data_IF_419968656991
#
_entry.id   IF_419968656991
#
_cell.length_a   1.000
_cell.length_b   1.000
_cell.length_c   1.000
_cell.angle_alpha   90.00
_cell.angle_beta   90.00
_cell.angle_gamma   90.00
#
_symmetry.space_group_name_H-M   'P 1'
#
loop_
_entity.id
_entity.type
_entity.pdbx_description
1 polymer ?
#
# COMPACT_ATOMS: atom_id res chain seq x y z
N UNK A 1 -3.59 -23.08 17.28
CA UNK A 1 -1.90 -22.86 17.65
C UNK A 1 -1.58 -21.86 18.57
N UNK A 2 -0.92 -22.20 19.50
CA UNK A 2 -0.51 -21.03 20.48
C UNK A 2 1.21 -20.32 19.44
N UNK A 3 1.61 -19.22 19.35
CA UNK A 3 2.23 -18.16 19.12
C UNK A 3 2.82 -17.60 20.03
N UNK A 4 3.88 -17.36 20.84
CA UNK A 4 4.22 -16.42 21.51
C UNK A 4 5.90 -16.04 21.02
N UNK A 5 6.24 -14.45 21.24
CA UNK A 5 7.69 -14.38 21.36
C UNK A 5 7.85 -13.05 21.70
N UNK A 6 9.52 -12.38 21.57
CA UNK A 6 10.17 -11.25 22.34
C UNK A 6 10.87 -10.55 20.96
N UNK A 7 10.81 -9.21 20.44
CA UNK A 7 11.40 -9.01 19.12
C UNK A 7 12.01 -7.64 20.32
N UNK A 8 13.38 -6.77 20.04
CA UNK A 8 13.88 -6.29 19.96
C UNK A 8 14.36 -5.37 19.00
N UNK A 9 13.99 -4.12 18.73
CA UNK A 9 14.84 -3.43 17.42
C UNK A 9 15.60 -2.53 18.30
N UNK A 10 16.88 -1.81 17.74
CA UNK A 10 17.68 -1.27 18.61
C UNK A 10 18.70 -0.57 16.50
N UNK A 11 17.56 0.67 16.53
CA UNK A 11 17.87 1.31 15.18
C UNK A 11 18.97 2.90 16.05
N UNK A 12 20.09 2.69 14.87
CA UNK A 12 21.31 3.92 15.35
C UNK A 12 21.75 4.66 14.55
N UNK A 13 21.71 5.78 14.16
CA UNK A 13 22.22 6.37 12.84
C UNK A 13 23.16 7.60 13.26
N UNK A 14 24.40 7.05 13.08
CA UNK A 14 25.30 8.15 12.89
C UNK A 14 25.36 9.56 11.90
N UNK A 15 25.19 10.32 11.61
CA UNK A 15 25.01 11.37 10.41
C UNK A 15 25.32 12.93 10.58
N UNK A 16 25.66 13.50 9.73
CA UNK A 16 26.01 14.99 9.90
C UNK A 16 24.91 15.56 9.83
N UNK A 17 24.13 14.64 8.58
CA UNK A 17 22.45 15.80 8.83
C UNK A 17 21.14 15.72 9.26
N UNK A 18 21.86 15.54 10.79
CA UNK A 18 21.26 15.73 12.50
C UNK A 18 21.84 17.64 12.15
N UNK A 19 22.70 18.16 11.53
CA UNK A 19 23.15 19.62 12.50
C UNK A 19 22.99 20.58 11.98
N UNK A 20 21.89 20.37 10.47
CA UNK A 20 22.17 21.45 9.52
C UNK A 20 23.23 21.58 8.58
N UNK A 21 23.71 22.34 7.73
CA UNK A 21 25.01 22.16 6.88
C UNK A 21 26.45 23.04 7.41
N UNK A 22 26.07 23.32 8.37
CA UNK A 22 26.99 24.49 9.17
C UNK A 22 28.17 23.81 9.18
N UNK A 23 28.20 22.76 10.22
CA UNK A 23 29.08 22.40 10.49
C UNK A 23 30.01 21.24 10.56
N UNK A 24 28.81 20.33 9.51
CA UNK A 24 29.06 18.41 9.30
C UNK A 24 29.51 17.60 10.50
N UNK A 25 28.91 18.41 11.86
CA UNK A 25 28.97 17.24 12.56
C UNK A 25 28.47 16.00 12.92
N UNK A 26 29.54 15.50 12.76
CA UNK A 26 28.67 13.88 13.11
C UNK A 26 27.68 14.04 14.36
N UNK A 27 26.43 13.27 14.55
CA UNK A 27 25.39 13.16 15.31
C UNK A 27 24.70 11.78 15.32
N UNK A 28 25.04 10.91 16.83
CA UNK A 28 24.46 9.70 16.82
C UNK A 28 22.75 9.98 17.32
N UNK A 29 22.04 9.18 16.73
CA UNK A 29 20.60 8.92 16.95
C UNK A 29 20.17 7.67 17.14
N UNK A 30 19.48 7.33 18.55
CA UNK A 30 19.31 5.90 18.45
C UNK A 30 17.46 5.60 18.60
N UNK A 31 16.92 4.72 18.45
CA UNK A 31 15.69 4.58 19.23
C UNK A 31 15.76 2.94 19.21
N UNK A 32 14.66 2.71 20.44
CA UNK A 32 14.88 1.45 21.08
C UNK A 32 13.72 0.92 21.36
N UNK A 33 13.17 -0.33 20.64
CA UNK A 33 11.40 -0.52 20.91
C UNK A 33 11.78 -2.04 21.26
N UNK A 34 10.82 -2.57 22.30
CA UNK A 34 11.06 -3.93 22.60
C UNK A 34 9.48 -4.38 22.36
N UNK A 35 8.80 -5.07 21.59
CA UNK A 35 7.76 -5.49 21.27
C UNK A 35 7.76 -7.08 21.99
N UNK A 36 6.36 -7.40 22.17
CA UNK A 36 5.90 -8.47 22.59
C UNK A 36 4.64 -9.06 21.92
N UNK A 37 4.65 -10.29 21.63
CA UNK A 37 3.50 -10.91 21.20
C UNK A 37 2.60 -12.41 21.50
N UNK A 38 1.70 -12.54 21.51
CA UNK A 38 1.06 -13.92 21.63
C UNK A 38 -0.32 -13.71 20.67
N UNK A 39 -0.17 -14.91 20.45
CA UNK A 39 -1.65 -15.28 19.08
C UNK A 39 -2.08 -16.74 19.41
N UNK A 40 -3.45 -16.90 19.26
CA UNK A 40 -4.06 -18.27 18.95
C UNK A 40 -4.97 -18.62 17.87
N UNK A 41 -4.68 -19.47 17.80
CA UNK A 41 -5.89 -20.03 16.77
C UNK A 41 -7.02 -21.42 16.87
N UNK A 42 -7.80 -21.17 17.13
CA UNK A 42 -8.95 -22.15 17.29
C UNK A 42 -9.52 -22.30 16.36
N UNK A 43 -9.82 -23.67 16.30
CA UNK A 43 -10.70 -24.78 15.18
C UNK A 43 -11.58 -24.97 15.93
N UNK A 44 -12.69 -24.34 15.78
CA UNK A 44 -13.83 -24.73 16.45
C UNK A 44 -14.55 -25.60 16.11
N UNK A 45 -14.73 -26.10 15.47
CA UNK A 45 -15.23 -27.02 14.27
C UNK A 45 -14.93 -26.90 12.66
N UNK A 46 -15.48 -27.88 12.19
CA UNK A 46 -15.03 -28.10 10.09
C UNK A 46 -15.41 -26.98 9.92
N UNK A 47 -15.89 -26.04 10.30
CA UNK A 47 -16.91 -24.82 9.47
C UNK A 47 -16.25 -23.44 9.97
N UNK A 48 -15.79 -23.29 11.20
CA UNK A 48 -15.67 -22.27 12.23
C UNK A 48 -13.87 -22.28 12.68
N UNK A 49 -13.27 -21.28 12.17
CA UNK A 49 -12.11 -21.08 12.67
C UNK A 49 -11.77 -19.90 13.15
N UNK A 50 -11.27 -19.33 14.26
CA UNK A 50 -11.00 -18.15 15.04
C UNK A 50 -9.62 -17.80 15.43
N UNK A 51 -8.90 -16.71 15.54
CA UNK A 51 -7.65 -16.17 15.69
C UNK A 51 -7.86 -14.89 16.31
N UNK A 52 -6.91 -14.99 17.60
CA UNK A 52 -7.12 -13.92 18.54
C UNK A 52 -5.73 -13.76 18.39
N UNK A 53 -5.09 -11.99 18.71
CA UNK A 53 -3.68 -11.76 19.21
C UNK A 53 -3.40 -10.56 19.88
N UNK A 54 -2.78 -10.52 20.47
CA UNK A 54 -2.04 -9.37 20.97
C UNK A 54 -0.61 -8.82 20.98
N UNK A 55 -0.34 -8.07 20.31
CA UNK A 55 1.38 -7.43 20.27
C UNK A 55 1.01 -5.93 20.95
N UNK A 56 2.10 -5.89 21.44
CA UNK A 56 2.49 -4.71 22.57
C UNK A 56 3.64 -4.05 22.34
N UNK A 57 3.95 -3.39 21.75
CA UNK A 57 5.29 -2.36 21.97
C UNK A 57 5.35 -1.49 23.09
N UNK A 58 6.63 -1.77 23.86
CA UNK A 58 7.51 -0.89 24.74
C UNK A 58 8.46 0.46 23.97
N UNK A 59 8.58 1.18 23.86
CA UNK A 59 9.62 2.18 23.74
C UNK A 59 9.79 3.59 24.45
N UNK A 60 10.92 3.52 24.51
CA UNK A 60 11.54 4.49 25.89
C UNK A 60 11.22 6.16 25.32
N UNK A 61 11.23 6.16 23.96
CA UNK A 61 10.13 7.55 23.43
C UNK A 61 9.25 7.70 23.36
N UNK A 62 8.53 6.65 22.61
CA UNK A 62 6.72 7.01 22.70
C UNK A 62 6.04 6.47 23.84
N UNK A 63 6.16 5.65 24.52
CA UNK A 63 5.62 4.42 26.03
C UNK A 63 5.00 3.34 25.01
N UNK A 64 4.11 3.34 25.77
CA UNK A 64 3.45 2.08 25.32
C UNK A 64 2.22 1.40 25.03
N UNK A 65 2.23 0.74 23.38
CA UNK A 65 1.10 0.40 23.17
C UNK A 65 0.54 -0.80 22.54
N UNK A 66 -0.93 -0.83 22.84
CA UNK A 66 -1.28 -2.57 22.76
C UNK A 66 -2.10 -2.65 21.32
N UNK A 67 -1.89 -3.82 20.33
CA UNK A 67 -2.48 -4.01 19.12
C UNK A 67 -2.98 -5.25 18.60
N UNK A 68 -4.33 -5.16 19.47
CA UNK A 68 -5.17 -6.13 19.22
C UNK A 68 -5.43 -6.61 17.72
N UNK A 69 -5.65 -8.07 17.53
CA UNK A 69 -5.97 -8.68 16.28
C UNK A 69 -7.28 -9.71 16.56
N UNK A 70 -7.90 -9.74 15.90
CA UNK A 70 -8.92 -10.73 15.73
C UNK A 70 -9.56 -11.15 14.52
N UNK A 71 -9.90 -12.56 14.18
CA UNK A 71 -9.96 -12.91 12.69
C UNK A 71 -10.83 -14.03 13.02
N UNK A 72 -11.54 -13.99 11.77
CA UNK A 72 -13.01 -15.40 11.79
C UNK A 72 -13.10 -15.87 10.32
N UNK A 73 -13.39 -17.25 10.30
CA UNK A 73 -13.60 -17.83 8.79
C UNK A 73 -14.36 -18.13 9.49
N UNK A 74 -14.95 -18.46 8.52
CA UNK A 74 -16.85 -19.18 8.35
C UNK A 74 -16.68 -19.94 7.23
N UNK A 75 -16.67 -21.64 6.81
CA UNK A 75 -16.79 -22.14 5.68
C UNK A 75 -18.03 -22.97 5.66
N UNK A 76 -19.33 -22.49 5.08
CA UNK A 76 -20.14 -23.48 5.53
C UNK A 76 -20.06 -25.01 4.91
N UNK A 77 -19.36 -24.81 3.49
CA UNK A 77 -19.00 -25.85 2.53
C UNK A 77 -17.72 -26.03 1.73
N UNK A 78 -17.04 -26.92 1.39
CA UNK A 78 -16.06 -26.94 0.34
C UNK A 78 -15.44 -25.90 -0.11
N UNK A 79 -16.92 -25.37 -0.54
CA UNK A 79 -16.61 -23.93 -1.94
C UNK A 79 -16.84 -22.97 -1.33
N UNK A 80 -17.31 -22.61 -0.51
CA UNK A 80 -17.40 -21.23 0.43
C UNK A 80 -16.22 -20.83 1.68
N UNK A 81 -15.62 -19.85 1.30
CA UNK A 81 -14.82 -19.20 2.25
C UNK A 81 -15.02 -17.74 2.91
N UNK A 82 -15.81 -17.52 4.25
CA UNK A 82 -15.80 -15.87 4.46
C UNK A 82 -14.97 -15.52 5.47
N UNK A 83 -14.57 -14.32 5.27
CA UNK A 83 -13.23 -14.27 6.54
C UNK A 83 -13.94 -12.83 6.70
N UNK A 84 -13.72 -12.78 7.70
CA UNK A 84 -13.72 -11.51 8.60
C UNK A 84 -12.62 -10.81 9.64
N UNK A 85 -12.04 -9.72 9.82
CA UNK A 85 -10.86 -9.41 10.78
C UNK A 85 -11.23 -8.11 10.73
N UNK A 86 -10.21 -7.79 12.42
CA UNK A 86 -9.96 -6.45 12.31
C UNK A 86 -8.59 -6.68 13.07
N UNK A 87 -7.73 -5.67 12.96
CA UNK A 87 -6.48 -5.51 13.34
C UNK A 87 -6.37 -3.69 14.11
N UNK A 88 -5.40 -3.84 14.74
CA UNK A 88 -4.99 -2.48 15.28
C UNK A 88 -3.34 -2.58 15.07
N UNK A 89 -2.74 -1.21 13.90
CA UNK A 89 -2.22 -1.24 13.85
C UNK A 89 -0.96 -0.10 14.28
N UNK A 90 0.38 0.15 14.72
CA UNK A 90 1.59 0.90 15.30
C UNK A 90 2.51 1.09 14.47
N UNK A 91 3.02 2.78 14.13
CA UNK A 91 4.29 2.66 13.58
C UNK A 91 5.07 3.79 14.36
N UNK A 92 6.06 3.73 14.56
CA UNK A 92 7.10 4.93 14.96
C UNK A 92 7.86 5.96 14.12
N UNK A 93 8.01 6.62 14.41
CA UNK A 93 8.55 7.80 13.47
C UNK A 93 10.01 6.94 13.59
N UNK A 94 10.67 7.15 12.41
CA UNK A 94 11.88 6.73 12.02
C UNK A 94 12.90 8.00 12.54
N UNK A 95 13.90 7.67 13.09
CA UNK A 95 15.39 8.41 13.09
C UNK A 95 15.24 10.05 12.31
N UNK A 96 14.87 9.47 11.06
CA UNK A 96 14.99 10.39 9.85
C UNK A 96 14.19 11.62 10.04
N UNK A 97 12.65 10.93 10.08
CA UNK A 97 11.37 11.69 10.40
C UNK A 97 11.59 12.38 11.76
N UNK A 98 12.18 11.94 12.76
CA UNK A 98 12.76 12.75 14.04
C UNK A 98 13.39 14.13 13.77
N UNK A 99 14.79 13.26 13.17
CA UNK A 99 16.09 14.12 13.61
C UNK A 99 16.68 15.22 12.43
N UNK A 100 16.34 14.65 11.36
CA UNK A 100 16.92 15.14 9.78
C UNK A 100 16.75 17.03 10.07
N UNK A 101 17.43 17.50 9.77
CA UNK A 101 17.95 18.63 9.65
C UNK A 101 18.94 19.11 8.62
N UNK A 102 18.34 18.47 7.21
CA UNK A 102 19.52 18.97 5.96
C UNK A 102 19.41 19.46 4.77
N UNK A 103 20.28 20.49 4.58
CA UNK A 103 20.12 21.04 2.91
C UNK A 103 20.45 20.22 1.91
N UNK A 104 19.48 19.43 0.96
CA UNK A 104 19.81 19.06 -0.06
C UNK A 104 20.10 19.31 -1.11
N UNK A 105 21.48 20.13 -1.48
CA UNK A 105 22.10 21.11 -2.49
C UNK A 105 21.82 22.03 -2.36
N UNK A 106 21.28 22.59 -1.84
CA UNK A 106 20.72 24.25 -1.90
C UNK A 106 19.58 24.59 -2.44
N UNK A 107 18.79 22.77 -2.96
CA UNK A 107 17.40 23.35 -3.52
C UNK A 107 16.29 23.05 -2.34
N UNK A 108 16.34 21.93 -1.59
CA UNK A 108 15.53 22.04 -0.57
C UNK A 108 16.14 21.68 1.01
N UNK A 109 15.26 22.44 2.37
CA UNK A 109 15.54 21.44 3.35
C UNK A 109 14.72 20.18 3.82
N UNK A 110 15.12 19.27 4.31
CA UNK A 110 14.80 18.04 4.56
C UNK A 110 14.23 18.28 6.64
N UNK A 111 13.42 18.51 6.85
CA UNK A 111 13.29 18.58 8.26
C UNK A 111 12.33 17.42 8.90
N UNK A 112 12.94 17.01 9.88
CA UNK A 112 12.32 16.17 10.71
C UNK A 112 11.99 16.81 11.89
N UNK A 113 11.18 16.04 12.98
CA UNK A 113 10.27 16.85 13.53
C UNK A 113 10.27 15.79 15.37
N UNK A 114 10.70 16.47 15.79
CA UNK A 114 10.95 15.58 17.13
C UNK A 114 9.75 15.27 18.16
N UNK A 115 8.97 16.23 17.85
CA UNK A 115 7.00 16.25 18.43
C UNK A 115 6.21 15.25 18.10
N UNK A 116 6.77 14.37 16.79
CA UNK A 116 6.11 13.76 16.21
C UNK A 116 5.43 12.22 16.70
N UNK A 117 3.91 12.01 16.66
CA UNK A 117 3.51 11.20 17.54
C UNK A 117 3.58 9.76 16.67
N UNK A 118 3.55 8.89 17.19
CA UNK A 118 3.84 7.20 16.22
C UNK A 118 1.85 7.15 15.58
N UNK A 119 2.01 6.66 14.80
CA UNK A 119 0.97 6.47 13.55
C UNK A 119 0.34 5.04 13.80
N UNK A 120 -1.40 5.08 14.13
CA UNK A 120 -1.83 4.31 14.62
C UNK A 120 -3.15 4.07 13.91
N UNK A 121 -3.41 2.59 13.06
CA UNK A 121 -4.73 2.19 12.62
C UNK A 121 -5.53 1.73 13.15
N UNK A 122 -6.50 1.52 12.89
CA UNK A 122 -7.84 0.46 13.06
C UNK A 122 -8.45 -0.01 11.35
N UNK A 123 -7.79 -1.33 11.05
CA UNK A 123 -8.48 -2.03 10.07
C UNK A 123 -9.52 -3.12 10.36
N UNK A 124 -10.19 -2.88 8.96
CA UNK A 124 -11.48 -3.95 9.63
C UNK A 124 -11.53 -4.17 7.60
N UNK A 125 -11.85 -5.69 7.84
CA UNK A 125 -12.08 -6.20 6.40
C UNK A 125 -13.08 -7.69 6.37
N UNK A 126 -13.86 -7.38 5.53
CA UNK A 126 -14.80 -8.57 5.44
C UNK A 126 -14.93 -9.29 3.31
N UNK A 127 -14.26 -10.23 3.52
CA UNK A 127 -13.81 -11.04 2.23
C UNK A 127 -14.95 -12.12 2.42
N UNK A 128 -14.93 -12.82 1.18
CA UNK A 128 -15.86 -13.99 0.41
C UNK A 128 -15.29 -14.00 -0.50
N UNK A 129 -14.94 -15.87 -0.41
CA UNK A 129 -14.44 -16.57 -1.46
C UNK A 129 -15.13 -18.06 -1.99
N UNK A 130 -15.70 -17.63 -3.46
CA UNK A 130 -15.85 -19.01 -4.08
C UNK A 130 -14.97 -20.08 -4.54
N UNK A 131 -15.01 -21.06 -5.12
CA UNK A 131 -13.98 -21.72 -5.67
C UNK A 131 -14.70 -23.18 -5.56
N UNK A 132 -14.60 -23.66 -7.37
CA UNK A 132 -14.80 -24.80 -7.79
C UNK A 132 -13.37 -25.28 -8.74
N UNK A 133 -13.82 -26.50 -9.41
CA UNK A 133 -12.83 -27.15 -10.38
C UNK A 133 -12.74 -26.00 -11.61
N UNK A 134 -13.36 -25.03 -11.75
CA UNK A 134 -13.83 -24.27 -12.97
C UNK A 134 -13.69 -22.96 -12.27
N UNK A 135 -14.19 -22.43 -11.72
CA UNK A 135 -14.08 -20.86 -11.19
C UNK A 135 -13.95 -20.96 -9.37
N UNK A 136 -12.73 -19.95 -9.55
CA UNK A 136 -12.38 -19.14 -8.44
C UNK A 136 -12.60 -18.03 -8.54
N UNK A 137 -13.72 -17.13 -7.62
CA UNK A 137 -14.20 -15.88 -7.03
C UNK A 137 -13.73 -15.39 -5.42
N UNK A 138 -12.99 -14.28 -5.64
CA UNK A 138 -13.05 -13.83 -4.45
C UNK A 138 -13.26 -12.21 -4.73
N UNK A 139 -13.78 -11.95 -3.18
CA UNK A 139 -14.13 -10.39 -2.54
C UNK A 139 -13.96 -10.17 -1.83
N UNK A 140 -13.68 -8.74 -1.90
CA UNK A 140 -12.67 -8.06 -0.21
C UNK A 140 -13.11 -7.05 0.07
N UNK A 141 -13.64 -6.66 0.64
CA UNK A 141 -14.15 -5.00 1.15
C UNK A 141 -13.26 -4.80 2.54
N UNK A 142 -12.79 -3.50 2.54
CA UNK A 142 -11.91 -2.98 3.88
C UNK A 142 -12.02 -1.78 4.07
N UNK A 143 -11.78 -1.18 5.15
CA UNK A 143 -11.67 -0.49 6.02
C UNK A 143 -10.33 0.29 6.55
N UNK A 144 -9.69 1.30 6.53
CA UNK A 144 -8.28 1.79 7.19
C UNK A 144 -8.77 3.09 7.65
N UNK A 145 -8.74 3.21 9.15
CA UNK A 145 -8.71 4.22 9.46
C UNK A 145 -7.31 5.16 10.63
N UNK A 146 -6.81 5.73 10.09
CA UNK A 146 -5.35 6.40 10.72
C UNK A 146 -5.77 7.41 11.03
N UNK A 147 -4.90 7.79 11.92
CA UNK A 147 -4.75 8.81 13.65
C UNK A 147 -3.29 9.09 13.25
N UNK A 148 -2.93 10.17 13.52
CA UNK A 148 -1.68 10.57 13.56
C UNK A 148 -0.75 10.02 12.54
N UNK A 149 -1.03 9.81 11.45
CA UNK A 149 -0.80 9.33 9.85
C UNK A 149 0.57 10.49 10.03
N UNK A 150 1.82 9.62 9.83
CA UNK A 150 3.31 10.13 9.44
C UNK A 150 3.48 10.56 7.67
N UNK A 151 3.14 11.76 7.46
CA UNK A 151 3.35 12.68 5.98
C UNK A 151 4.71 13.18 5.96
N UNK A 152 5.05 13.25 4.74
CA UNK A 152 6.49 14.20 4.25
C UNK A 152 5.39 15.36 3.66
N UNK A 153 5.53 17.23 3.86
CA UNK A 153 4.65 17.90 3.23
C UNK A 153 5.68 18.98 2.81
N UNK A 154 5.18 19.23 1.36
CA UNK A 154 5.77 20.11 1.07
C UNK A 154 5.62 21.84 2.17
N UNK A 155 6.93 22.53 2.24
CA UNK A 155 6.71 23.74 2.93
C UNK A 155 7.04 24.84 2.07
N UNK A 156 6.69 26.36 1.94
CA UNK A 156 8.10 27.14 1.44
C UNK A 156 7.87 28.45 2.56
N UNK A 157 8.67 28.68 3.45
CA UNK A 157 8.86 29.73 3.80
C UNK A 157 10.97 30.31 3.74
N UNK A 158 10.77 31.53 4.62
CA UNK A 158 11.97 32.11 4.27
C UNK A 158 12.77 32.00 2.73
N UNK A 159 11.47 31.77 1.87
CA UNK A 159 12.37 31.72 0.29
C UNK A 159 12.74 30.87 -0.34
N UNK A 160 12.83 29.15 0.45
CA UNK A 160 13.14 27.87 1.06
C UNK A 160 11.69 26.95 1.01
N UNK A 161 12.51 26.14 -0.27
CA UNK A 161 11.10 24.89 -0.11
C UNK A 161 12.05 24.26 1.02
N UNK A 162 10.93 23.40 1.85
CA UNK A 162 11.13 22.67 3.08
C UNK A 162 10.48 21.67 2.80
N UNK A 163 11.05 20.27 2.77
CA UNK A 163 10.42 18.65 2.97
C UNK A 163 9.94 18.51 4.46
N UNK A 164 8.95 18.50 5.04
CA UNK A 164 9.05 18.44 6.67
C UNK A 164 8.23 17.20 7.05
N UNK A 165 8.61 16.53 7.98
CA UNK A 165 7.71 15.48 8.25
C UNK A 165 6.72 15.81 9.44
N UNK A 166 5.27 15.79 9.55
CA UNK A 166 4.54 15.90 10.49
C UNK A 166 3.05 14.66 10.46
N UNK A 167 2.58 14.73 11.42
CA UNK A 167 1.28 13.83 11.67
C UNK A 167 0.45 14.40 10.97
N UNK A 168 -0.60 13.37 9.92
CA UNK A 168 -1.74 14.32 9.93
C UNK A 168 -2.94 13.82 10.36
N UNK A 169 -4.13 14.44 10.77
CA UNK A 169 -4.69 13.97 12.36
C UNK A 169 -5.54 12.36 12.16
N UNK A 170 -5.99 12.73 11.16
CA UNK A 170 -7.06 11.84 10.40
C UNK A 170 -6.88 11.14 8.82
N UNK A 171 -6.77 10.10 8.66
CA UNK A 171 -6.82 9.22 6.96
C UNK A 171 -7.99 8.44 7.41
N UNK A 172 -8.84 8.38 6.41
CA UNK A 172 -9.68 7.46 5.99
C UNK A 172 -9.43 6.51 4.90
N UNK A 173 -9.17 5.40 4.49
CA UNK A 173 -9.13 4.22 3.58
C UNK A 173 -9.97 3.44 3.71
N UNK A 174 -11.32 3.65 2.72
CA UNK A 174 -12.53 2.41 2.17
C UNK A 174 -11.46 1.67 0.81
N UNK A 175 -12.25 0.70 0.92
CA UNK A 175 -11.82 -0.30 -0.52
C UNK A 175 -12.49 -1.26 -0.66
N UNK A 176 -12.57 -1.73 -2.07
CA UNK A 176 -12.98 -3.18 -2.17
C UNK A 176 -12.24 -3.67 -3.40
N UNK A 177 -12.08 -4.90 -3.22
CA UNK A 177 -11.17 -6.01 -4.41
C UNK A 177 -12.18 -7.32 -4.67
N UNK A 178 -11.55 -7.44 -5.60
CA UNK A 178 -12.40 -8.82 -5.91
C UNK A 178 -10.96 -9.17 -7.63
N UNK A 179 -11.14 -10.59 -7.06
CA UNK A 179 -10.33 -11.65 -8.10
C UNK A 179 -11.31 -12.46 -8.80
N UNK A 180 -11.19 -12.64 -10.17
CA UNK A 180 -12.42 -14.13 -11.10
C UNK A 180 -10.63 -14.55 -11.44
N UNK A 181 -10.68 -16.20 -11.27
CA UNK A 181 -9.91 -17.16 -12.14
C UNK A 181 -11.27 -18.37 -13.08
N UNK A 182 -11.20 -18.42 -14.10
CA UNK A 182 -12.38 -19.12 -14.69
C UNK A 182 -12.46 -19.44 -15.78
N UNK A 183 -11.86 -20.87 -15.43
CA UNK A 183 -12.02 -22.26 -16.89
C UNK A 183 -13.12 -22.20 -17.21
N UNK A 184 -12.98 -21.27 -18.45
CA UNK A 184 -14.50 -21.16 -19.48
C UNK A 184 -14.32 -22.15 -20.45
N UNK A 185 -13.04 -22.98 -20.65
CA UNK A 185 -13.08 -24.26 -21.27
C UNK A 185 -11.48 -24.55 -20.77
N UNK A 186 -11.50 -25.86 -20.72
CA UNK A 186 -10.20 -26.57 -20.97
C UNK A 186 -9.08 -25.83 -21.43
N UNK A 187 -8.99 -25.26 -22.62
CA UNK A 187 -8.15 -24.65 -22.97
C UNK A 187 -7.81 -23.27 -23.23
N UNK A 188 -9.09 -22.52 -22.39
CA UNK A 188 -9.36 -21.37 -22.27
C UNK A 188 -9.80 -20.58 -20.56
N UNK A 189 -8.85 -20.07 -20.10
CA UNK A 189 -9.24 -19.16 -19.00
C UNK A 189 -8.79 -17.63 -19.07
N UNK A 190 -10.33 -17.24 -18.18
CA UNK A 190 -9.90 -15.69 -18.24
C UNK A 190 -9.67 -15.42 -16.61
N UNK A 191 -8.98 -14.57 -16.72
CA UNK A 191 -8.50 -14.35 -15.27
C UNK A 191 -8.67 -12.66 -15.05
N UNK A 192 -9.48 -11.92 -14.09
CA UNK A 192 -9.40 -10.53 -14.14
C UNK A 192 -9.28 -10.32 -12.67
N UNK A 193 -9.23 -8.98 -12.15
CA UNK A 193 -8.91 -7.69 -11.15
C UNK A 193 -9.79 -6.61 -11.07
N UNK A 194 -10.08 -6.34 -10.08
CA UNK A 194 -10.20 -4.91 -10.13
C UNK A 194 -10.35 -4.26 -8.85
N UNK A 195 -9.92 -3.05 -8.01
CA UNK A 195 -9.47 -2.73 -7.10
C UNK A 195 -9.86 -1.20 -7.16
N UNK A 196 -10.92 -0.82 -5.78
CA UNK A 196 -11.83 0.13 -5.64
C UNK A 196 -10.67 0.62 -4.25
N UNK A 197 -10.17 1.78 -4.59
CA UNK A 197 -10.12 2.77 -3.23
C UNK A 197 -10.42 3.87 -3.06
N UNK A 198 -10.62 4.68 -2.26
CA UNK A 198 -11.37 5.83 -1.47
C UNK A 198 -10.27 6.27 -0.56
N UNK A 199 -9.90 7.31 -0.74
CA UNK A 199 -9.42 8.34 0.36
C UNK A 199 -9.69 9.37 0.69
N UNK A 200 -9.66 9.83 2.16
CA UNK A 200 -10.16 10.64 2.44
C UNK A 200 -9.55 12.15 1.98
N UNK A 201 -9.84 13.17 1.80
CA UNK A 201 -8.91 14.25 2.00
C UNK A 201 -8.84 14.86 3.14
N UNK A 202 -7.66 15.22 3.42
CA UNK A 202 -6.90 15.93 4.73
C UNK A 202 -6.90 17.43 3.95
N UNK A 203 -7.96 17.91 5.23
CA UNK A 203 -8.31 19.07 5.26
C UNK A 203 -8.85 20.15 4.16
N UNK A 204 -9.70 19.30 3.15
CA UNK A 204 -10.16 19.64 1.73
C UNK A 204 -9.27 19.36 0.53
N UNK A 205 -7.74 19.35 0.93
CA UNK A 205 -6.70 18.99 -0.22
C UNK A 205 -6.57 17.18 -0.51
N UNK A 206 -6.37 16.68 -1.29
CA UNK A 206 -6.30 15.66 -1.90
C UNK A 206 -4.84 15.03 -2.20
N UNK A 207 -4.09 15.03 -1.39
CA UNK A 207 -2.38 14.61 -1.67
C UNK A 207 -1.94 13.16 -2.12
N UNK A 208 -3.26 12.07 -2.27
CA UNK A 208 -2.93 11.39 -2.48
C UNK A 208 -3.26 10.92 -3.94
N UNK A 209 -2.07 10.51 -4.87
CA UNK A 209 -1.87 10.46 -6.05
C UNK A 209 -2.67 8.87 -6.51
N UNK A 210 -3.46 8.25 -5.95
CA UNK A 210 -3.81 6.65 -6.29
C UNK A 210 -5.28 6.95 -7.04
N UNK A 211 -4.97 5.90 -7.99
CA UNK A 211 -6.13 6.09 -8.52
C UNK A 211 -7.57 5.55 -7.76
N UNK A 212 -8.42 5.98 -7.90
CA UNK A 212 -9.44 5.64 -7.66
C UNK A 212 -9.89 3.94 -7.75
N UNK A 213 -9.73 3.57 -9.42
CA UNK A 213 -10.50 2.44 -9.89
C UNK A 213 -9.07 1.91 -10.42
N UNK A 214 -8.85 0.38 -10.55
CA UNK A 214 -7.99 -0.20 -11.48
C UNK A 214 -8.61 -1.52 -11.70
N UNK A 215 -8.35 -1.97 -13.17
CA UNK A 215 -8.78 -3.51 -13.27
C UNK A 215 -7.66 -3.97 -14.39
N UNK A 216 -7.46 -5.30 -14.06
CA UNK A 216 -6.71 -6.21 -14.91
C UNK A 216 -8.17 -7.61 -15.30
N UNK A 217 -7.48 -7.13 -16.92
CA UNK A 217 -8.26 -8.61 -17.25
C UNK A 217 -7.15 -9.34 -18.25
N UNK A 218 -7.63 -11.05 -17.97
CA UNK A 218 -6.55 -11.88 -19.35
C UNK A 218 -7.27 -12.72 -19.68
N UNK A 219 -6.99 -12.94 -20.94
CA UNK A 219 -7.45 -14.26 -21.25
C UNK A 219 -6.37 -15.31 -22.15
N UNK A 220 -6.65 -16.42 -21.21
CA UNK A 220 -5.26 -17.15 -21.88
C UNK A 220 -5.81 -18.53 -22.50
N UNK A 221 -5.38 -18.21 -23.95
CA UNK A 221 -5.53 -19.94 -24.46
C UNK A 221 -4.31 -20.94 -24.34
N UNK A 222 -4.79 -21.94 -24.44
CA UNK A 222 -3.55 -23.04 -24.08
C UNK A 222 -4.15 -24.17 -25.33
N UNK A 223 -3.14 -24.15 -25.89
CA UNK A 223 -3.28 -25.80 -27.24
C UNK A 223 -2.01 -26.80 -26.90
N UNK A 224 -2.65 -28.25 -26.77
CA UNK A 224 -1.29 -28.76 -26.63
C UNK A 224 -1.53 -30.35 -27.33
N UNK A 225 -0.36 -30.66 -28.02
CA UNK A 225 -0.81 -31.55 -29.14
C UNK A 225 0.88 -32.21 -29.51
N UNK A 226 0.65 -33.65 -28.58
CA UNK A 226 1.74 -34.08 -29.16
C UNK A 226 3.35 -33.38 -28.53
N UNK A 227 4.31 -32.81 -30.15
CA UNK A 227 5.02 -32.18 -29.38
C UNK A 227 4.84 -30.72 -29.44
N UNK A 228 3.73 -30.32 -29.81
CA UNK A 228 3.57 -28.63 -29.91
C UNK A 228 2.63 -28.23 -28.95
N UNK A 229 3.27 -27.37 -28.40
CA UNK A 229 2.32 -26.38 -27.20
C UNK A 229 2.53 -24.89 -27.99
N UNK A 230 1.05 -24.27 -27.92
CA UNK A 230 0.78 -22.72 -28.11
C UNK A 230 0.10 -22.21 -26.60
N UNK A 231 0.54 -21.02 -26.56
CA UNK A 231 -0.07 -20.18 -25.56
C UNK A 231 0.30 -18.96 -25.99
N UNK A 232 -1.00 -18.52 -26.21
CA UNK A 232 -1.33 -16.91 -26.25
C UNK A 232 -2.49 -16.49 -25.23
N UNK A 233 -1.83 -15.36 -25.08
CA UNK A 233 -2.00 -14.36 -23.80
C UNK A 233 -2.49 -13.19 -24.37
N UNK A 234 -3.86 -12.76 -24.13
CA UNK A 234 -4.00 -10.94 -24.68
C UNK A 234 -4.50 -10.66 -22.93
N UNK A 235 -4.15 -9.53 -22.89
CA UNK A 235 -4.18 -8.33 -21.43
C UNK A 235 -4.56 -6.98 -21.89
N UNK A 236 -4.96 -6.73 -20.54
CA UNK A 236 -5.55 -5.55 -20.61
C UNK A 236 -5.74 -4.91 -19.04
N UNK A 237 -5.26 -3.75 -19.22
CA UNK A 237 -4.89 -3.07 -17.77
C UNK A 237 -5.61 -1.52 -17.92
N UNK A 238 -6.59 -1.26 -17.07
CA UNK A 238 -6.88 -0.20 -16.65
C UNK A 238 -6.49 0.57 -16.07
N UNK A 239 -6.79 1.72 -15.63
CA UNK A 239 -6.33 2.85 -14.58
C UNK A 239 -7.42 3.40 -14.85
N UNK A 240 -8.11 4.08 -13.71
CA UNK A 240 -9.09 5.31 -13.51
C UNK A 240 -8.71 6.33 -13.70
N UNK A 241 -9.26 7.55 -13.38
CA UNK A 241 -9.16 8.43 -13.91
C UNK A 241 -8.67 8.96 -12.24
N UNK A 242 -8.01 10.06 -12.23
CA UNK A 242 -7.05 10.44 -10.84
C UNK A 242 -6.77 12.35 -10.53
N UNK A 243 -7.20 12.38 -9.42
CA UNK A 243 -7.20 13.63 -9.30
C UNK A 243 -6.91 14.14 -8.00
N UNK A 244 -5.92 15.09 -7.91
CA UNK A 244 -4.97 15.06 -6.37
C UNK A 244 -4.40 16.65 -6.81
N UNK A 245 -4.37 16.92 -5.56
CA UNK A 245 -3.64 18.40 -5.48
C UNK A 245 -2.58 18.76 -4.80
N UNK A 246 -1.85 19.56 -6.13
CA UNK A 246 -0.10 19.87 -5.76
C UNK A 246 0.21 21.34 -4.86
N UNK A 247 0.68 21.37 -4.35
CA UNK A 247 1.38 22.73 -3.71
C UNK A 247 2.39 23.24 -4.89
N UNK A 248 1.77 24.21 -5.30
CA UNK A 248 2.94 25.28 -5.76
C UNK A 248 2.96 27.16 -5.29
N UNK A 249 3.87 27.45 -5.71
CA UNK A 249 3.99 28.78 -4.98
C UNK A 249 3.60 30.25 -5.93
N UNK A 250 2.42 30.81 -5.65
CA UNK A 250 2.28 31.87 -6.64
C UNK A 250 2.50 33.22 -6.23
N UNK A 251 3.55 33.87 -7.04
CA UNK A 251 4.11 35.41 -6.78
C UNK A 251 3.04 36.17 -6.99
N UNK A 252 2.13 37.17 -6.42
CA UNK A 252 1.15 38.37 -7.01
C UNK A 252 1.93 39.54 -6.53
N UNK A 253 2.08 40.06 -8.11
CA UNK A 253 2.71 41.22 -7.48
C UNK A 253 2.39 42.39 -7.42
N UNK A 254 0.95 42.78 -6.99
CA UNK A 254 0.39 43.50 -6.42
C UNK A 254 0.72 43.58 -5.00
N UNK A 255 0.66 42.21 -4.16
CA UNK A 255 1.12 42.73 -2.85
C UNK A 255 2.68 42.21 -2.55
N UNK A 256 3.64 42.25 -3.62
CA UNK A 256 5.23 41.29 -3.60
C UNK A 256 5.22 40.51 -2.85
N UNK A 257 4.32 39.21 -2.44
CA UNK A 257 4.51 38.24 -2.05
C UNK A 257 3.70 37.28 -2.45
N UNK A 258 4.16 36.00 -1.93
CA UNK A 258 4.18 34.74 -2.23
C UNK A 258 3.58 34.09 -1.65
N UNK A 259 2.50 33.63 -1.78
CA UNK A 259 1.28 32.80 -1.75
C UNK A 259 1.44 31.07 -1.60
N UNK A 260 1.01 30.15 -0.58
CA UNK A 260 0.96 28.84 -1.27
C UNK A 260 -0.51 28.54 -1.99
N UNK A 261 -0.11 28.19 -2.89
CA UNK A 261 -1.66 27.77 -3.83
C UNK A 261 -1.62 25.82 -3.97
N UNK A 262 -2.63 25.65 -4.28
CA UNK A 262 -3.13 24.36 -4.66
C UNK A 262 -3.62 24.06 -5.91
N UNK A 263 -2.94 23.24 -6.90
CA UNK A 263 -3.34 23.24 -7.95
C UNK A 263 -4.12 21.57 -8.46
N UNK A 264 -5.36 21.65 -8.87
CA UNK A 264 -5.64 20.59 -9.15
C UNK A 264 -5.21 19.74 -10.29
N UNK A 265 -4.22 18.86 -10.36
CA UNK A 265 -4.16 17.68 -11.28
C UNK A 265 -5.03 17.08 -11.51
N UNK A 266 -5.46 16.48 -12.87
CA UNK A 266 -6.33 15.70 -13.20
C UNK A 266 -5.31 15.02 -14.53
N UNK A 267 -5.25 13.59 -13.59
CA UNK A 267 -4.84 12.65 -14.81
C UNK A 267 -5.98 11.76 -15.84
N UNK A 268 -6.07 11.55 -16.92
CA UNK A 268 -7.00 10.88 -17.79
C UNK A 268 -7.49 9.34 -17.05
N UNK A 269 -8.39 8.98 -17.18
CA UNK A 269 -8.22 7.06 -17.05
C UNK A 269 -7.40 6.75 -18.22
N UNK A 270 -6.87 5.49 -18.88
CA UNK A 270 -6.51 5.14 -20.16
C UNK A 270 -6.12 3.35 -19.77
N UNK A 271 -6.14 2.73 -20.93
CA UNK A 271 -6.23 1.21 -21.08
C UNK A 271 -4.76 0.64 -21.38
N UNK A 272 -4.01 -0.04 -21.64
CA UNK A 272 -3.14 -0.82 -21.70
C UNK A 272 -3.56 -1.96 -22.29
N UNK A 273 -3.19 -2.83 -23.65
CA UNK A 273 -3.92 -3.84 -23.73
C UNK A 273 -2.34 -4.61 -24.66
N UNK A 274 -2.03 -5.80 -24.44
CA UNK A 274 -0.77 -6.61 -24.50
C UNK A 274 -1.31 -7.80 -24.83
N UNK A 275 -0.69 -8.46 -26.15
CA UNK A 275 -0.62 -9.70 -26.76
C UNK A 275 0.65 -10.63 -26.68
N UNK A 276 1.03 -11.75 -26.01
CA UNK A 276 1.61 -12.33 -26.17
C UNK A 276 1.52 -14.01 -26.29
N UNK A 277 2.47 -14.19 -27.16
CA UNK A 277 2.03 -15.69 -28.44
C UNK A 277 3.67 -16.74 -27.87
N UNK A 278 3.66 -17.74 -27.10
CA UNK A 278 4.72 -18.37 -27.26
C UNK A 278 4.35 -20.03 -27.90
N UNK A 279 4.97 -20.08 -28.91
CA UNK A 279 5.15 -21.36 -29.23
C UNK A 279 6.13 -22.43 -28.86
N UNK A 280 6.06 -23.63 -28.59
CA UNK A 280 7.05 -24.53 -28.00
C UNK A 280 6.88 -25.73 -29.08
N UNK A 281 8.29 -26.07 -29.99
CA UNK A 281 8.16 -27.39 -30.83
C UNK A 281 9.37 -28.39 -30.15
N UNK A 282 9.16 -29.45 -30.27
CA UNK A 282 9.77 -30.74 -29.49
C UNK A 282 9.34 -30.38 -28.59
N UNK A 283 9.24 -29.72 -27.76
CA UNK A 283 9.61 -29.75 -25.84
C UNK A 283 11.35 -29.17 -25.92
N UNK A 284 11.83 -28.47 -27.46
CA UNK A 284 13.14 -28.27 -27.15
C UNK A 284 13.31 -26.61 -27.75
N UNK A 285 12.66 -25.94 -28.93
CA UNK A 285 12.71 -25.04 -29.36
C UNK A 285 11.62 -24.22 -28.50
N UNK A 286 11.47 -23.02 -27.96
CA UNK A 286 10.55 -22.15 -27.42
C UNK A 286 10.96 -20.49 -28.06
N UNK A 287 9.73 -20.44 -29.37
CA UNK A 287 9.65 -19.02 -29.85
C UNK A 287 8.71 -18.31 -28.66
N UNK A 288 8.91 -17.09 -28.57
CA UNK A 288 7.76 -15.81 -27.85
C UNK A 288 7.74 -14.75 -28.68
N UNK A 289 6.73 -14.20 -29.40
CA UNK A 289 6.21 -12.86 -30.08
C UNK A 289 5.51 -11.98 -28.58
N UNK A 290 5.60 -11.09 -28.86
CA UNK A 290 4.89 -9.86 -28.01
C UNK A 290 4.70 -8.61 -28.58
N UNK A 291 3.25 -7.97 -28.52
CA UNK A 291 3.14 -6.66 -28.81
C UNK A 291 2.72 -6.06 -27.75
N UNK A 292 3.13 -5.18 -26.93
CA UNK A 292 2.63 -4.29 -25.91
C UNK A 292 1.79 -3.05 -26.58
N UNK A 293 1.16 -2.82 -25.73
CA UNK A 293 0.34 -1.35 -25.85
C UNK A 293 -0.49 -1.25 -27.27
N UNK A 294 -1.24 -2.44 -27.76
CA UNK A 294 -1.37 -2.87 -28.81
C UNK A 294 -2.63 -1.70 -29.64
N UNK A 295 -3.42 -0.71 -28.72
CA UNK A 295 -3.87 0.43 -29.47
C UNK A 295 -3.86 1.64 -28.87
N UNK A 296 -2.23 2.14 -29.20
CA UNK A 296 -1.46 3.68 -29.13
C UNK A 296 -0.64 3.81 -29.47
#
# INVERSE_FOLDING_TARGET
>A
SLIFGVEHTSDELTSDRFSGNANHDLKTRALKETEYFLQDEWTINPKWMVSAGLRTNFSKAFGFMGMPKIAAKYSPNERWSIRANYSMGYRSPSIKELFFNWDHLGMFMIRGNENMQPEKNNYFSLGAEYSNDRLFLSGTAYGNYFRDKIEGVWRIYDMQYNFEYTNLSKQRLLGLEALLRWHVLDCLTLNGTYSFVNVSKNEGIQVNTTSPHAATASLDYKFTKKNYRLNAVFSASYMGRKKFDVQDRVFVEEDNKSYDAYFRCDLPQYVLCNLSVSQTFYNKVKLTLGVDNIFN
#
